data_IF_130853929077
#
_entry.id   IF_130853929077
#
_cell.length_a   1.000
_cell.length_b   1.000
_cell.length_c   1.000
_cell.angle_alpha   90.00
_cell.angle_beta   90.00
_cell.angle_gamma   90.00
#
_symmetry.space_group_name_H-M   'P 1'
#
loop_
_entity.id
_entity.type
_entity.pdbx_description
1 polymer ?
#
# COMPACT_ATOMS: atom_id res chain seq x y z
N UNK A 1 -7.76 -31.87 17.09
CA UNK A 1 -6.78 -31.75 16.03
C UNK A 1 -6.78 -30.96 14.87
N UNK A 2 -6.31 -29.09 15.22
CA UNK A 2 -6.71 -28.47 13.91
C UNK A 2 -5.20 -27.60 13.72
N UNK A 3 -5.09 -28.37 12.32
CA UNK A 3 -3.51 -27.90 12.03
C UNK A 3 -3.64 -26.15 11.33
N UNK A 4 -2.95 -25.26 11.76
CA UNK A 4 -2.94 -23.63 11.65
C UNK A 4 -1.86 -24.00 10.66
N UNK A 5 -1.95 -23.76 9.65
CA UNK A 5 -1.14 -23.68 8.34
C UNK A 5 -0.69 -22.12 8.16
N UNK A 6 0.40 -22.06 8.58
CA UNK A 6 0.90 -20.71 8.82
C UNK A 6 1.88 -20.64 6.83
N UNK A 7 0.91 -19.43 6.77
CA UNK A 7 1.60 -19.65 5.18
C UNK A 7 2.74 -18.34 5.19
N UNK A 8 3.79 -19.36 5.30
CA UNK A 8 6.14 -18.49 5.00
C UNK A 8 6.24 -17.68 4.18
N UNK A 9 6.55 -16.20 4.67
CA UNK A 9 6.88 -15.46 3.21
C UNK A 9 8.32 -15.09 3.64
N UNK A 10 9.14 -15.75 2.96
CA UNK A 10 10.59 -15.82 3.74
C UNK A 10 11.24 -14.12 3.43
N UNK A 11 10.97 -13.19 2.98
CA UNK A 11 11.44 -11.84 2.92
C UNK A 11 10.94 -10.80 3.70
N UNK A 12 10.21 -11.56 4.78
CA UNK A 12 9.33 -10.20 5.33
C UNK A 12 9.92 -11.08 7.26
N UNK A 13 10.69 -10.51 7.99
CA UNK A 13 11.27 -10.56 8.88
C UNK A 13 10.72 -9.69 10.10
N UNK A 14 9.34 -9.57 10.15
CA UNK A 14 8.56 -9.05 11.56
C UNK A 14 7.03 -9.99 11.56
N UNK A 15 7.49 -11.14 12.65
CA UNK A 15 6.45 -11.52 13.57
C UNK A 15 6.06 -10.59 14.44
N UNK A 16 4.57 -9.64 13.93
CA UNK A 16 4.06 -9.19 14.95
C UNK A 16 3.35 -10.55 16.44
N UNK A 17 3.94 -10.41 17.30
CA UNK A 17 3.40 -10.98 18.73
C UNK A 17 3.05 -9.48 19.64
N UNK A 18 1.88 -9.19 19.76
CA UNK A 18 1.18 -8.31 20.41
C UNK A 18 0.95 -9.00 21.70
N UNK A 19 1.51 -8.76 23.02
CA UNK A 19 1.56 -9.80 24.23
C UNK A 19 2.06 -8.41 25.05
N UNK A 20 1.52 -7.43 26.21
CA UNK A 20 1.87 -7.01 27.66
C UNK A 20 2.72 -6.37 27.57
N UNK A 21 2.44 -5.00 26.96
CA UNK A 21 3.54 -3.83 26.76
C UNK A 21 4.91 -4.07 27.56
N UNK A 22 5.81 -4.46 27.40
CA UNK A 22 7.49 -3.73 27.08
C UNK A 22 8.46 -3.87 25.91
N UNK A 23 8.41 -2.72 25.03
CA UNK A 23 9.80 -2.61 24.56
C UNK A 23 11.13 -2.68 24.83
N UNK A 24 11.66 -3.93 25.95
CA UNK A 24 13.15 -3.98 26.17
C UNK A 24 13.49 -4.08 24.69
N UNK A 25 14.77 -2.65 24.36
CA UNK A 25 15.68 -2.78 23.95
C UNK A 25 17.12 -3.75 24.65
N UNK A 26 17.45 -4.86 24.92
CA UNK A 26 18.86 -4.92 24.78
C UNK A 26 19.90 -5.19 24.19
N UNK A 27 20.71 -4.39 24.09
CA UNK A 27 21.68 -3.89 23.17
C UNK A 27 23.14 -5.02 23.90
N UNK A 28 22.53 -6.14 22.94
CA UNK A 28 23.63 -6.90 23.26
C UNK A 28 24.21 -7.28 21.89
N UNK A 29 25.42 -6.87 21.33
CA UNK A 29 25.88 -7.60 20.59
C UNK A 29 27.25 -6.93 19.80
N UNK A 30 27.92 -6.37 20.54
CA UNK A 30 29.75 -5.61 20.40
C UNK A 30 30.62 -7.13 20.83
N UNK A 31 30.18 -8.13 20.21
CA UNK A 31 31.45 -8.83 20.51
C UNK A 31 31.30 -9.96 18.76
N UNK A 32 32.30 -10.11 18.10
CA UNK A 32 32.54 -11.06 16.96
C UNK A 32 32.54 -10.48 15.47
N UNK A 33 33.34 -9.55 15.36
CA UNK A 33 33.41 -9.31 14.46
C UNK A 33 34.27 -10.07 13.04
N UNK A 34 35.26 -11.28 13.83
CA UNK A 34 36.26 -12.15 13.32
C UNK A 34 35.74 -13.43 12.85
N UNK A 35 34.38 -14.04 12.79
CA UNK A 35 33.53 -15.01 12.35
C UNK A 35 32.88 -14.55 10.89
N UNK A 36 32.74 -12.91 10.29
CA UNK A 36 32.36 -12.90 9.61
C UNK A 36 32.42 -12.79 7.91
N UNK A 37 33.75 -13.53 7.47
CA UNK A 37 34.51 -13.08 6.36
C UNK A 37 34.48 -15.07 5.83
N UNK A 38 33.95 -15.74 6.81
CA UNK A 38 34.30 -17.21 6.32
C UNK A 38 32.83 -17.46 6.40
N UNK A 39 31.72 -16.96 7.19
CA UNK A 39 30.37 -17.23 6.83
C UNK A 39 29.90 -16.45 4.84
N UNK A 40 30.66 -15.22 4.81
CA UNK A 40 30.20 -14.80 3.59
C UNK A 40 30.70 -15.67 2.58
N UNK A 41 31.72 -16.01 2.24
CA UNK A 41 32.27 -17.34 1.52
C UNK A 41 31.71 -18.82 1.46
N UNK A 42 30.83 -18.95 2.09
CA UNK A 42 30.56 -19.86 2.19
C UNK A 42 28.92 -20.02 1.54
N UNK A 43 28.49 -18.80 1.93
CA UNK A 43 27.16 -18.34 1.31
C UNK A 43 27.43 -17.86 -0.08
N UNK A 44 28.15 -17.42 -0.32
CA UNK A 44 28.60 -17.07 -1.99
C UNK A 44 28.71 -17.99 -2.80
N UNK A 45 29.40 -19.30 -2.29
CA UNK A 45 29.54 -20.41 -2.72
C UNK A 45 28.04 -21.37 -3.12
N UNK A 46 27.36 -21.35 -1.75
CA UNK A 46 26.40 -22.36 -1.80
C UNK A 46 25.14 -20.99 -2.70
N UNK A 47 25.23 -19.72 -3.03
CA UNK A 47 24.40 -19.03 -4.18
C UNK A 47 24.84 -19.26 -5.54
N UNK A 48 26.19 -19.38 -5.66
CA UNK A 48 26.79 -19.65 -7.04
C UNK A 48 26.41 -21.26 -7.35
N UNK A 49 26.34 -22.49 -6.54
CA UNK A 49 25.82 -23.53 -6.97
C UNK A 49 24.36 -23.97 -6.88
N UNK A 50 23.48 -22.61 -6.61
CA UNK A 50 22.45 -23.09 -6.94
C UNK A 50 21.92 -22.43 -8.61
N UNK A 51 22.56 -21.45 -8.61
CA UNK A 51 22.87 -20.67 -10.04
C UNK A 51 22.86 -21.77 -10.93
N UNK A 52 23.97 -22.09 -10.83
CA UNK A 52 24.35 -23.46 -11.89
C UNK A 52 24.04 -24.77 -11.67
N UNK A 53 23.13 -24.85 -10.75
CA UNK A 53 21.92 -25.78 -11.01
C UNK A 53 20.83 -25.62 -11.53
N UNK A 54 20.42 -24.57 -11.22
CA UNK A 54 19.19 -23.98 -12.11
C UNK A 54 19.63 -24.00 -13.65
N UNK A 55 20.64 -23.59 -13.79
CA UNK A 55 20.88 -22.98 -15.49
C UNK A 55 21.34 -24.79 -15.60
N UNK A 56 21.60 -25.49 -15.26
CA UNK A 56 21.25 -27.14 -15.64
C UNK A 56 19.87 -27.55 -16.14
N UNK A 57 19.11 -27.15 -14.83
CA UNK A 57 17.56 -27.68 -14.83
C UNK A 57 16.81 -26.98 -16.13
N UNK A 58 17.54 -25.60 -16.29
CA UNK A 58 16.76 -25.01 -17.44
C UNK A 58 17.74 -25.15 -19.24
N UNK A 59 18.60 -26.05 -18.67
CA UNK A 59 19.19 -27.15 -20.06
C UNK A 59 18.83 -28.33 -20.08
N UNK A 60 18.31 -28.89 -19.42
CA UNK A 60 17.55 -30.13 -19.36
C UNK A 60 16.49 -30.22 -19.56
N UNK A 61 15.56 -28.69 -19.06
CA UNK A 61 14.31 -28.68 -19.73
C UNK A 61 14.09 -28.33 -21.30
N UNK A 62 14.89 -27.52 -21.66
CA UNK A 62 15.17 -27.14 -23.33
C UNK A 62 15.16 -28.25 -23.85
N UNK A 63 16.41 -29.09 -23.67
CA UNK A 63 16.23 -30.45 -24.05
C UNK A 63 15.16 -31.36 -24.13
N UNK A 64 14.77 -31.38 -23.40
CA UNK A 64 13.31 -32.40 -22.72
C UNK A 64 11.99 -31.48 -24.00
N UNK A 65 11.49 -30.63 -24.41
CA UNK A 65 11.29 -29.84 -25.21
C UNK A 65 11.55 -29.99 -26.34
N UNK A 66 12.48 -29.71 -26.50
CA UNK A 66 13.20 -29.89 -27.86
C UNK A 66 12.95 -31.53 -28.81
N UNK A 67 13.07 -32.65 -27.78
CA UNK A 67 12.78 -33.87 -28.26
C UNK A 67 11.62 -33.99 -27.89
N UNK A 68 11.04 -33.69 -27.16
CA UNK A 68 8.84 -33.59 -27.25
C UNK A 68 8.92 -32.86 -28.90
N UNK A 69 9.22 -31.70 -28.90
CA UNK A 69 9.18 -31.13 -30.60
C UNK A 69 9.20 -31.97 -31.48
N UNK A 70 11.02 -32.69 -31.71
CA UNK A 70 10.78 -33.91 -32.43
C UNK A 70 10.19 -35.20 -32.23
N UNK A 71 9.28 -35.65 -31.33
CA UNK A 71 8.22 -36.69 -31.26
C UNK A 71 6.87 -35.90 -31.81
N UNK A 72 6.73 -34.72 -31.60
CA UNK A 72 5.73 -34.13 -31.98
C UNK A 72 5.38 -34.53 -33.24
N UNK A 73 6.82 -33.75 -33.90
CA UNK A 73 6.77 -33.73 -35.59
C UNK A 73 6.82 -35.13 -36.18
N UNK A 74 7.70 -36.32 -35.65
CA UNK A 74 7.52 -37.68 -36.44
C UNK A 74 6.30 -38.61 -35.91
N UNK A 75 5.43 -37.48 -34.67
CA UNK A 75 4.14 -38.54 -34.98
C UNK A 75 3.20 -38.12 -35.80
N UNK A 76 3.33 -37.29 -36.65
CA UNK A 76 2.79 -36.63 -37.95
C UNK A 76 1.23 -35.84 -37.18
N UNK A 77 0.90 -35.85 -35.81
CA UNK A 77 -0.03 -34.80 -35.04
C UNK A 77 0.19 -33.90 -35.18
N UNK A 78 -0.09 -32.90 -36.33
CA UNK A 78 -0.05 -31.87 -36.85
C UNK A 78 -1.27 -31.31 -36.04
N UNK A 79 -1.08 -30.59 -35.24
CA UNK A 79 -2.51 -30.14 -34.48
C UNK A 79 -2.38 -28.79 -34.48
N UNK A 80 -2.81 -28.55 -35.60
CA UNK A 80 -2.95 -26.89 -36.03
C UNK A 80 -3.57 -25.77 -34.79
N UNK A 81 -3.17 -25.31 -34.16
CA UNK A 81 -3.88 -24.50 -32.84
C UNK A 81 -4.63 -23.96 -33.93
N UNK A 82 -5.98 -24.09 -34.36
CA UNK A 82 -7.03 -23.35 -34.54
C UNK A 82 -8.05 -21.97 -33.57
N UNK A 83 -6.96 -21.08 -33.87
CA UNK A 83 -7.35 -19.85 -32.93
C UNK A 83 -8.46 -19.50 -33.58
N UNK A 84 -9.66 -20.38 -32.77
CA UNK A 84 -10.95 -19.51 -33.01
C UNK A 84 -11.11 -18.29 -32.36
N UNK A 85 -11.06 -17.57 -32.84
CA UNK A 85 -11.42 -16.00 -32.50
C UNK A 85 -12.62 -16.00 -32.05
N UNK A 86 -13.04 -15.69 -30.30
CA UNK A 86 -14.50 -15.92 -30.47
C UNK A 86 -14.78 -14.12 -30.48
N UNK A 87 -15.74 -14.22 -31.94
CA UNK A 87 -16.21 -12.72 -32.17
C UNK A 87 -17.42 -12.55 -31.17
N UNK A 88 -17.52 -12.80 -29.96
CA UNK A 88 -18.58 -12.72 -29.32
C UNK A 88 -18.26 -11.52 -28.70
N UNK A 89 -17.29 -10.59 -28.62
CA UNK A 89 -16.44 -9.24 -27.66
C UNK A 89 -17.11 -8.04 -28.25
N UNK A 90 -17.41 -8.29 -29.25
CA UNK A 90 -17.92 -6.96 -30.02
C UNK A 90 -19.44 -6.18 -29.96
N UNK A 91 -20.24 -6.73 -29.27
CA UNK A 91 -21.93 -6.65 -29.45
C UNK A 91 -22.23 -5.58 -28.10
N UNK A 92 -21.17 -5.99 -27.14
CA UNK A 92 -21.76 -5.15 -26.15
C UNK A 92 -21.56 -4.20 -25.43
N UNK A 93 -20.89 -3.02 -26.54
CA UNK A 93 -20.94 -1.72 -26.45
C UNK A 93 -22.01 -1.32 -27.46
N UNK A 94 -23.13 -1.13 -27.64
CA UNK A 94 -24.40 -0.69 -28.27
C UNK A 94 -25.63 -0.64 -27.55
N UNK A 95 -25.27 -1.43 -26.59
CA UNK A 95 -26.87 -0.83 -26.18
C UNK A 95 -26.62 -0.29 -24.83
N UNK A 96 -27.37 1.27 -25.01
CA UNK A 96 -26.61 1.74 -23.63
C UNK A 96 -27.60 3.86 -24.74
N UNK A 97 -28.04 3.62 -25.55
CA UNK A 97 -29.02 5.18 -26.05
C UNK A 97 -30.06 5.02 -26.80
N UNK A 98 -31.07 5.03 -25.79
CA UNK A 98 -32.34 5.62 -25.57
C UNK A 98 -33.02 6.96 -25.23
N UNK A 99 -33.71 7.32 -25.68
CA UNK A 99 -34.50 8.50 -24.93
C UNK A 99 -33.58 10.25 -24.63
N UNK A 100 -33.66 10.82 -25.05
CA UNK A 100 -34.96 11.77 -25.88
C UNK A 100 -34.83 13.23 -26.52
N UNK A 101 -36.10 14.12 -26.89
CA UNK A 101 -35.82 14.03 -28.58
C UNK A 101 -35.96 16.21 -28.58
N UNK A 102 -35.52 16.04 -30.32
CA UNK A 102 -36.01 17.44 -30.38
C UNK A 102 -35.15 18.27 -30.92
N UNK A 103 -35.07 18.80 -32.70
CA UNK A 103 -34.64 19.91 -32.99
C UNK A 103 -34.24 19.84 -34.37
N UNK A 104 -34.74 20.02 -35.71
CA UNK A 104 -34.79 20.80 -36.74
C UNK A 104 -33.72 20.73 -37.59
N UNK A 105 -33.60 20.19 -39.25
CA UNK A 105 -32.99 20.15 -40.19
C UNK A 105 -32.34 21.75 -40.25
N UNK A 106 -31.54 21.84 -41.15
CA UNK A 106 -31.68 22.32 -42.34
C UNK A 106 -30.96 21.69 -43.36
N UNK A 107 -30.91 20.86 -44.55
CA UNK A 107 -30.66 21.27 -46.09
C UNK A 107 -29.63 20.81 -46.49
N UNK A 108 -28.70 19.90 -47.09
CA UNK A 108 -28.30 20.30 -48.06
C UNK A 108 -27.16 21.13 -48.53
N UNK A 109 -26.14 20.52 -48.53
CA UNK A 109 -24.96 20.96 -49.40
C UNK A 109 -23.77 19.46 -49.71
N UNK A 110 -23.90 18.78 -51.26
CA UNK A 110 -23.09 17.51 -51.83
C UNK A 110 -22.10 18.62 -51.65
N UNK A 111 -21.11 18.30 -51.31
CA UNK A 111 -19.38 18.48 -51.51
C UNK A 111 -19.12 17.10 -51.84
N UNK A 112 -18.69 16.97 -53.52
CA UNK A 112 -18.56 15.56 -54.15
C UNK A 112 -16.53 15.83 -53.57
N UNK A 113 -15.87 15.29 -52.46
CA UNK A 113 -14.37 15.55 -51.84
C UNK A 113 -13.80 14.12 -53.13
N UNK A 114 -13.44 14.68 -53.99
CA UNK A 114 -12.34 13.98 -54.72
C UNK A 114 -11.64 13.52 -54.34
N UNK A 115 -11.95 11.87 -54.16
CA UNK A 115 -10.51 11.33 -53.00
C UNK A 115 -9.18 11.11 -53.77
N UNK A 116 -8.65 12.53 -53.29
CA UNK A 116 -7.17 11.97 -53.20
C UNK A 116 -6.21 10.86 -53.03
N UNK A 117 -6.15 10.20 -53.84
CA UNK A 117 -4.79 8.74 -52.88
C UNK A 117 -4.28 9.41 -51.65
N UNK A 118 -4.32 9.00 -51.06
CA UNK A 118 -3.29 9.32 -49.79
C UNK A 118 -2.24 8.19 -50.30
N UNK A 119 -0.97 8.53 -50.75
CA UNK A 119 0.20 7.84 -50.91
C UNK A 119 0.48 7.52 -49.27
N UNK A 120 -0.05 6.93 -48.49
CA UNK A 120 0.51 6.19 -47.41
C UNK A 120 2.32 5.44 -47.39
N UNK A 121 3.35 6.20 -47.02
CA UNK A 121 4.39 5.74 -47.49
C UNK A 121 4.57 4.16 -46.96
N UNK A 122 4.95 3.28 -47.80
CA UNK A 122 4.92 1.63 -47.26
C UNK A 122 6.00 1.77 -46.04
N UNK A 123 6.39 2.52 -45.44
CA UNK A 123 7.45 2.41 -44.28
C UNK A 123 6.98 1.86 -43.02
N UNK A 124 5.69 2.16 -42.77
CA UNK A 124 5.54 1.67 -41.19
C UNK A 124 4.85 0.38 -41.42
N UNK A 125 5.41 -0.77 -42.43
CA UNK A 125 4.62 -2.28 -41.84
C UNK A 125 6.07 -3.19 -41.27
N UNK A 126 6.79 -2.51 -40.05
CA UNK A 126 7.39 -3.29 -39.65
C UNK A 126 6.90 -4.33 -39.11
N UNK A 127 7.16 -5.37 -39.51
CA UNK A 127 6.00 -6.85 -39.05
C UNK A 127 7.14 -7.08 -37.58
N UNK A 128 6.55 -6.72 -36.34
CA UNK A 128 7.42 -6.56 -35.31
C UNK A 128 6.72 -7.82 -34.46
N UNK A 129 8.17 -8.88 -34.06
CA UNK A 129 7.90 -10.19 -33.64
C UNK A 129 7.06 -9.99 -32.43
N UNK A 130 6.24 -11.57 -32.39
CA UNK A 130 5.75 -12.05 -31.35
C UNK A 130 6.28 -11.35 -30.22
N UNK A 131 7.20 -11.43 -29.80
CA UNK A 131 8.72 -11.90 -28.98
C UNK A 131 8.82 -10.10 -28.15
N UNK A 132 8.37 -9.70 -29.52
CA UNK A 132 8.56 -7.52 -29.33
C UNK A 132 7.74 -7.01 -29.11
N UNK A 133 6.41 -7.58 -29.29
CA UNK A 133 5.20 -7.44 -28.59
C UNK A 133 4.79 -8.00 -27.53
N UNK A 134 5.30 -8.85 -26.81
CA UNK A 134 5.34 -9.53 -25.75
C UNK A 134 5.78 -8.56 -24.58
N UNK A 135 6.92 -8.57 -24.76
CA UNK A 135 8.25 -7.49 -24.17
C UNK A 135 7.76 -6.24 -23.77
N UNK A 136 6.96 -5.04 -25.42
CA UNK A 136 6.75 -4.18 -24.96
C UNK A 136 5.70 -4.19 -23.94
N UNK A 137 4.21 -4.79 -23.99
CA UNK A 137 3.32 -5.17 -23.53
C UNK A 137 3.91 -5.63 -21.69
N UNK A 138 4.26 -6.15 -21.61
CA UNK A 138 5.19 -6.63 -20.13
C UNK A 138 6.04 -5.01 -19.81
N UNK A 139 6.28 -4.44 -20.34
CA UNK A 139 6.83 -3.05 -19.81
C UNK A 139 5.73 -2.19 -19.77
N UNK A 140 4.93 -1.69 -20.28
CA UNK A 140 3.78 -1.32 -20.32
C UNK A 140 2.57 -1.56 -19.42
N UNK A 141 2.22 -2.75 -19.32
CA UNK A 141 1.71 -3.00 -17.92
C UNK A 141 2.75 -2.90 -16.90
N UNK A 142 3.79 -3.01 -16.43
CA UNK A 142 5.01 -2.70 -15.69
C UNK A 142 4.54 -1.29 -15.40
N UNK A 143 5.12 -0.25 -16.14
CA UNK A 143 5.01 0.82 -15.84
C UNK A 143 3.32 1.99 -15.58
N UNK A 144 2.35 1.23 -16.02
CA UNK A 144 0.90 1.37 -15.89
C UNK A 144 0.68 0.94 -14.16
N UNK A 145 1.63 -0.37 -13.46
CA UNK A 145 0.80 -0.39 -12.15
C UNK A 145 1.77 0.32 -11.76
N UNK A 146 3.24 0.62 -11.76
CA UNK A 146 4.03 1.71 -11.03
C UNK A 146 3.49 3.18 -10.68
N UNK A 147 2.71 3.85 -12.06
CA UNK A 147 1.82 4.94 -12.11
C UNK A 147 0.31 4.59 -11.14
N UNK A 148 -0.29 3.53 -11.19
CA UNK A 148 -1.49 3.29 -10.35
C UNK A 148 -1.10 2.94 -9.04
N UNK A 149 0.30 2.68 -8.55
CA UNK A 149 0.49 2.60 -6.74
C UNK A 149 1.19 4.00 -6.94
N UNK A 150 2.05 4.89 -7.40
CA UNK A 150 2.31 5.90 -7.19
C UNK A 150 1.21 7.05 -7.09
N UNK A 151 -0.40 7.06 -8.19
CA UNK A 151 -1.33 8.21 -8.04
C UNK A 151 -1.92 7.39 -6.41
N UNK A 152 -2.17 6.11 -6.45
CA UNK A 152 -2.37 6.09 -4.77
C UNK A 152 -1.99 5.97 -3.64
N UNK A 153 -0.82 6.46 -3.98
CA UNK A 153 0.09 6.75 -2.84
C UNK A 153 -0.22 8.74 -2.68
N UNK A 154 -0.49 9.49 -4.02
CA UNK A 154 -0.75 10.92 -4.07
C UNK A 154 -1.95 10.81 -3.79
N UNK A 155 -3.19 10.33 -4.08
CA UNK A 155 -4.71 10.22 -3.19
C UNK A 155 -4.51 10.30 -1.81
N UNK A 156 -3.62 8.61 -1.21
CA UNK A 156 -3.52 8.60 -0.02
C UNK A 156 -3.10 10.15 0.61
N UNK A 157 -2.38 10.57 0.27
CA UNK A 157 -1.32 11.57 0.96
C UNK A 157 -2.39 13.02 0.86
N UNK A 158 -3.03 13.31 0.30
CA UNK A 158 -4.18 14.47 -0.26
C UNK A 158 -5.36 14.30 0.67
N UNK A 159 -5.96 13.00 0.98
CA UNK A 159 -6.47 12.77 2.16
C UNK A 159 -6.02 12.93 3.42
N UNK A 160 -4.95 12.48 3.63
CA UNK A 160 -3.72 12.72 5.00
C UNK A 160 -4.42 14.21 5.31
N UNK A 161 -3.94 15.03 4.14
CA UNK A 161 -3.93 16.42 4.58
C UNK A 161 -5.10 17.18 4.42
N UNK A 162 -5.81 16.99 3.74
CA UNK A 162 -7.33 17.33 3.87
C UNK A 162 -8.04 16.75 5.39
N UNK A 163 -7.72 15.27 5.90
CA UNK A 163 -8.15 15.40 6.93
C UNK A 163 -7.17 16.30 8.21
N UNK A 164 -6.38 16.74 8.21
CA UNK A 164 -5.51 17.75 9.24
C UNK A 164 -5.93 18.65 9.07
N UNK A 165 -6.68 19.17 7.80
CA UNK A 165 -7.13 20.73 7.82
C UNK A 165 -8.55 20.98 8.39
N UNK A 166 -9.31 19.87 8.12
CA UNK A 166 -10.75 19.90 8.35
C UNK A 166 -11.16 19.75 10.74
N UNK A 167 -9.51 18.81 10.74
CA UNK A 167 -9.66 18.36 12.38
C UNK A 167 -9.44 19.56 13.19
N UNK A 168 -10.39 19.75 14.11
CA UNK A 168 -10.37 21.06 15.31
C UNK A 168 -9.96 20.43 16.51
N UNK A 169 -8.80 20.36 17.50
CA UNK A 169 -8.82 20.29 18.66
C UNK A 169 -9.91 20.24 19.23
N UNK A 170 -10.41 19.53 20.32
CA UNK A 170 -11.31 19.94 21.33
C UNK A 170 -11.01 21.05 22.82
N UNK A 171 -11.11 21.64 22.70
CA UNK A 171 -10.95 22.35 24.49
C UNK A 171 -11.21 21.67 25.37
N UNK A 172 -11.80 20.81 25.43
CA UNK A 172 -12.69 20.03 26.59
C UNK A 172 -12.63 18.44 25.86
N UNK A 173 -12.06 17.86 27.13
CA UNK A 173 -12.32 16.15 26.84
C UNK A 173 -12.66 15.40 27.58
N UNK A 174 -13.70 14.48 27.48
CA UNK A 174 -13.90 13.35 28.48
C UNK A 174 -13.37 12.44 28.73
N UNK A 175 -13.15 11.98 30.27
CA UNK A 175 -12.60 11.12 30.30
C UNK A 175 -13.43 10.06 30.94
N UNK A 176 -13.08 8.34 31.12
CA UNK A 176 -13.76 7.69 31.85
C UNK A 176 -13.14 7.86 33.31
N UNK A 177 -14.41 7.62 34.49
CA UNK A 177 -14.14 8.12 36.12
C UNK A 177 -13.35 6.57 36.36
N UNK A 178 -11.77 7.13 37.16
CA UNK A 178 -11.46 5.40 37.58
C UNK A 178 -12.14 5.76 38.89
N UNK A 179 -12.34 4.06 38.83
CA UNK A 179 -13.14 3.20 39.99
C UNK A 179 -14.37 2.35 39.22
N UNK A 180 -14.93 2.78 38.19
CA UNK A 180 -15.94 2.06 37.49
C UNK A 180 -17.37 2.43 37.68
N UNK A 181 -17.56 3.46 38.09
CA UNK A 181 -18.69 4.43 38.20
C UNK A 181 -18.75 4.89 36.79
N UNK A 182 -20.57 4.45 36.70
CA UNK A 182 -20.95 4.84 35.50
C UNK A 182 -21.06 6.81 35.59
N UNK A 183 -19.93 7.11 34.87
CA UNK A 183 -19.55 8.91 34.92
C UNK A 183 -18.37 8.94 33.62
N UNK A 184 -18.36 10.05 33.42
CA UNK A 184 -17.06 10.86 32.75
C UNK A 184 -16.88 12.02 34.05
N UNK A 185 -15.14 12.28 33.34
CA UNK A 185 -14.36 13.37 34.19
C UNK A 185 -14.14 14.45 32.92
N UNK A 186 -14.73 15.38 33.06
CA UNK A 186 -14.40 16.72 32.08
C UNK A 186 -13.11 17.29 32.31
N UNK A 187 -12.24 17.42 31.19
CA UNK A 187 -11.05 17.98 31.64
C UNK A 187 -10.88 19.39 30.43
N UNK A 188 -10.16 20.22 30.94
CA UNK A 188 -9.66 20.87 29.53
C UNK A 188 -8.69 20.61 29.21
N UNK A 189 -7.96 20.74 27.82
CA UNK A 189 -7.16 20.63 27.28
C UNK A 189 -6.68 21.94 27.15
N UNK A 190 -5.60 22.48 27.40
CA UNK A 190 -5.60 23.85 27.46
C UNK A 190 -4.20 23.90 26.34
N UNK A 191 -3.13 23.02 26.50
CA UNK A 191 -2.18 23.01 25.85
C UNK A 191 -1.94 22.90 24.22
N UNK A 192 -1.78 23.73 23.93
CA UNK A 192 -1.23 23.80 22.05
C UNK A 192 -0.92 22.44 21.74
N UNK A 193 -1.22 21.75 20.47
CA UNK A 193 -0.69 20.62 19.70
C UNK A 193 0.57 20.98 18.95
N UNK A 194 1.07 21.91 18.98
CA UNK A 194 2.27 22.63 18.73
C UNK A 194 3.26 22.38 19.64
N UNK A 195 3.30 21.80 21.23
CA UNK A 195 4.04 21.51 21.87
C UNK A 195 4.71 20.32 21.66
N UNK A 196 4.16 19.84 21.19
CA UNK A 196 4.46 18.02 20.58
C UNK A 196 5.85 17.89 20.24
N UNK A 197 6.38 17.43 21.17
CA UNK A 197 8.00 16.99 20.87
C UNK A 197 8.12 15.14 20.83
N UNK A 198 9.55 14.60 20.19
CA UNK A 198 9.17 12.94 20.62
C UNK A 198 9.45 13.11 21.85
N UNK A 199 10.69 13.60 22.74
CA UNK A 199 10.82 14.05 24.18
C UNK A 199 9.26 14.19 24.64
N UNK A 200 8.51 14.78 24.40
CA UNK A 200 7.39 14.93 25.50
C UNK A 200 6.28 13.32 25.54
N UNK A 201 6.49 13.01 24.10
CA UNK A 201 5.64 11.63 24.26
C UNK A 201 6.45 10.45 25.24
N UNK A 202 7.48 10.39 25.38
CA UNK A 202 7.98 9.86 26.64
C UNK A 202 7.39 9.52 27.83
N UNK A 203 7.63 11.27 28.20
CA UNK A 203 6.60 11.62 29.73
C UNK A 203 5.72 11.43 29.79
N UNK A 204 4.82 11.38 28.96
CA UNK A 204 3.28 10.83 28.79
C UNK A 204 2.95 9.37 28.20
N UNK A 205 3.76 8.51 28.15
CA UNK A 205 3.49 7.10 27.86
C UNK A 205 3.04 6.58 28.93
N UNK A 206 3.36 6.99 30.09
CA UNK A 206 2.51 5.94 31.71
C UNK A 206 1.38 6.56 32.17
N UNK A 207 0.44 7.73 31.34
CA UNK A 207 -0.76 7.73 31.56
C UNK A 207 -1.55 6.85 32.03
N UNK A 208 -2.43 6.62 32.60
CA UNK A 208 -3.64 5.69 32.99
C UNK A 208 -4.90 6.37 32.89
N UNK A 209 -5.43 7.81 31.69
CA UNK A 209 -6.26 8.39 31.55
C UNK A 209 -6.84 7.81 30.35
N UNK A 210 -8.25 7.23 30.68
CA UNK A 210 -8.72 6.21 29.11
C UNK A 210 -9.70 7.31 28.69
N UNK A 211 -9.94 7.98 27.73
CA UNK A 211 -10.74 8.57 27.03
C UNK A 211 -12.69 7.72 26.52
N UNK A 212 -13.14 8.53 27.35
CA UNK A 212 -14.53 8.04 27.01
C UNK A 212 -15.30 8.36 25.84
N UNK A 213 -16.39 7.62 25.21
CA UNK A 213 -17.02 7.64 24.10
C UNK A 213 -18.32 8.23 24.52
N UNK A 214 -18.17 9.59 24.54
CA UNK A 214 -19.09 10.78 24.22
C UNK A 214 -18.98 11.45 23.25
N UNK A 215 -20.21 12.41 23.05
CA UNK A 215 -19.98 13.32 21.85
C UNK A 215 -19.50 14.39 21.72
N UNK A 216 -18.73 15.25 23.18
CA UNK A 216 -17.54 15.42 22.64
C UNK A 216 -16.00 15.44 22.28
N UNK A 217 -15.74 13.65 22.72
CA UNK A 217 -14.74 13.48 22.17
C UNK A 217 -14.99 12.92 20.91
N UNK A 218 -16.70 13.08 20.05
CA UNK A 218 -16.37 12.36 19.16
C UNK A 218 -15.44 12.51 17.69
N UNK A 219 -15.21 13.80 17.67
CA UNK A 219 -14.23 14.38 16.68
C UNK A 219 -12.75 13.46 16.64
N UNK A 220 -12.34 13.61 18.02
CA UNK A 220 -11.20 12.69 18.28
C UNK A 220 -11.11 11.32 18.49
N UNK A 221 -12.17 10.53 18.14
CA UNK A 221 -12.12 9.11 17.90
C UNK A 221 -12.05 9.25 16.31
N UNK A 222 -13.71 9.91 16.00
CA UNK A 222 -13.49 9.47 14.55
C UNK A 222 -11.98 10.26 13.42
N UNK A 223 -11.28 11.03 13.94
CA UNK A 223 -10.09 11.75 13.43
C UNK A 223 -9.25 10.21 13.64
N UNK A 224 -8.75 9.87 14.82
CA UNK A 224 -7.93 8.64 15.14
C UNK A 224 -8.26 7.13 14.51
N UNK A 225 -9.80 6.81 14.24
CA UNK A 225 -10.34 6.07 13.26
C UNK A 225 -9.91 6.34 12.04
N UNK A 226 -9.97 7.48 11.23
CA UNK A 226 -9.62 8.08 9.85
C UNK A 226 -7.93 7.67 9.53
N UNK A 227 -7.17 8.26 10.42
CA UNK A 227 -6.23 7.99 10.54
C UNK A 227 -5.53 6.57 10.53
N UNK A 228 -6.12 6.30 11.49
CA UNK A 228 -5.87 4.10 10.81
C UNK A 228 -6.19 3.80 9.88
N UNK A 229 -7.33 3.92 9.45
CA UNK A 229 -7.94 3.70 7.83
C UNK A 229 -6.59 4.21 6.86
N UNK A 230 -6.66 5.56 6.85
CA UNK A 230 -5.02 5.92 5.65
C UNK A 230 -3.49 4.76 6.08
N UNK A 231 -3.80 4.28 6.83
CA UNK A 231 -2.75 3.28 7.46
C UNK A 231 -3.09 1.77 6.65
N UNK A 232 -3.86 1.69 7.26
CA UNK A 232 -4.59 0.03 6.48
C UNK A 232 -4.77 0.32 4.97
N UNK A 233 -5.21 1.66 4.23
CA UNK A 233 -5.28 1.90 2.82
C UNK A 233 -4.03 1.54 2.09
N UNK A 234 -2.72 2.23 2.94
CA UNK A 234 -1.43 2.30 2.59
C UNK A 234 -0.36 0.67 2.71
N UNK A 235 -1.30 -0.03 3.19
CA UNK A 235 -0.50 -1.27 3.26
C UNK A 235 -1.19 -2.16 2.24
N UNK A 236 -2.04 -2.08 1.55
CA UNK A 236 -2.99 -2.49 0.35
C UNK A 236 -1.89 -2.14 -0.57
N UNK A 237 -1.43 -1.13 -1.06
CA UNK A 237 -0.76 -0.18 -2.32
C UNK A 237 0.52 -1.22 -2.38
N UNK A 238 0.64 -1.80 -3.53
CA UNK A 238 1.94 -3.11 -3.75
C UNK A 238 3.22 -1.78 -4.38
N UNK A 239 4.36 -2.35 -4.17
CA UNK A 239 5.31 -1.60 -4.73
C UNK A 239 5.85 -2.34 -5.66
N UNK A 240 5.73 -3.63 -5.64
CA UNK A 240 6.50 -4.34 -7.20
C UNK A 240 7.71 -4.82 -7.50
N UNK A 241 8.21 -4.31 -6.53
CA UNK A 241 9.65 -4.23 -6.05
C UNK A 241 10.30 -2.79 -6.65
N UNK A 242 9.51 -1.66 -6.86
CA UNK A 242 10.02 -0.38 -7.28
C UNK A 242 10.28 0.08 -6.20
N UNK A 243 11.52 1.17 -6.00
CA UNK A 243 12.16 1.51 -5.08
C UNK A 243 11.43 2.80 -4.76
N UNK A 244 11.39 3.54 -5.81
CA UNK A 244 10.63 5.09 -5.13
C UNK A 244 9.10 5.15 -4.69
N UNK A 245 8.63 3.83 -4.81
CA UNK A 245 6.98 3.60 -4.22
C UNK A 245 7.56 3.26 -2.84
N UNK A 246 8.41 2.42 -2.42
CA UNK A 246 8.31 2.09 -1.28
C UNK A 246 8.72 3.06 -0.16
N UNK A 247 9.64 4.26 -0.76
CA UNK A 247 10.12 5.39 0.11
C UNK A 247 9.12 6.16 0.18
N UNK A 248 8.27 6.59 -1.33
CA UNK A 248 7.26 7.41 -0.85
C UNK A 248 6.16 6.34 0.28
N UNK A 249 5.77 5.62 0.02
CA UNK A 249 5.04 4.90 1.29
C UNK A 249 5.11 5.07 2.58
N UNK A 250 6.82 4.35 2.91
CA UNK A 250 7.84 4.65 4.18
C UNK A 250 7.43 6.56 4.48
N UNK A 251 7.71 7.39 3.92
CA UNK A 251 7.44 9.01 3.98
C UNK A 251 5.58 9.14 4.37
N UNK A 252 5.03 8.68 3.78
CA UNK A 252 3.70 8.90 3.84
C UNK A 252 3.06 8.11 5.70
N UNK A 253 3.28 7.02 5.65
CA UNK A 253 3.16 5.97 7.09
C UNK A 253 3.76 6.97 8.43
N UNK A 254 5.07 7.24 8.00
CA UNK A 254 5.71 7.89 9.04
C UNK A 254 5.16 10.11 9.81
N UNK A 255 4.39 10.16 8.54
CA UNK A 255 4.23 11.83 8.65
C UNK A 255 2.52 11.24 9.43
N UNK A 256 1.72 9.56 8.84
CA UNK A 256 0.39 9.83 9.56
C UNK A 256 0.97 9.40 10.80
N UNK A 257 1.79 8.34 11.17
CA UNK A 257 2.06 7.79 12.39
C UNK A 257 2.38 9.19 13.21
N UNK A 258 3.15 9.80 13.10
CA UNK A 258 3.40 11.03 13.92
C UNK A 258 2.28 11.80 13.68
N UNK A 259 1.22 11.86 13.38
CA UNK A 259 -0.01 12.21 13.51
C UNK A 259 -0.54 11.75 15.02
N UNK A 260 -0.78 10.49 14.65
CA UNK A 260 -1.27 9.53 15.41
C UNK A 260 -0.55 9.81 16.84
N UNK A 261 0.51 9.93 17.35
CA UNK A 261 1.34 9.99 18.25
C UNK A 261 0.99 11.51 18.73
N UNK A 262 1.11 12.75 18.03
CA UNK A 262 0.79 13.64 18.21
C UNK A 262 -0.83 13.85 19.07
N UNK A 263 -1.95 13.38 18.09
CA UNK A 263 -3.36 13.30 18.84
C UNK A 263 -3.37 12.16 20.07
N UNK A 264 -1.89 11.49 20.34
CA UNK A 264 -2.34 10.59 21.40
C UNK A 264 -1.64 11.26 22.48
N UNK A 265 -0.47 11.87 22.10
CA UNK A 265 0.00 13.08 23.37
C UNK A 265 -0.79 13.98 23.77
N UNK A 266 -1.63 14.81 23.01
CA UNK A 266 -2.29 15.88 23.03
C UNK A 266 -3.70 15.28 23.88
N UNK A 267 -4.22 14.13 24.16
CA UNK A 267 -5.38 14.23 25.11
C UNK A 267 -4.59 13.42 26.45
N UNK A 268 -3.47 12.97 26.57
CA UNK A 268 -2.86 12.33 27.39
C UNK A 268 -2.60 13.28 28.29
N UNK A 269 -1.78 14.32 27.59
CA UNK A 269 -1.28 15.64 28.18
C UNK A 269 -2.38 16.47 29.21
N UNK A 270 -3.60 16.22 28.09
CA UNK A 270 -4.96 17.17 29.63
C UNK A 270 -5.18 16.52 30.49
N UNK A 271 -4.73 15.39 30.42
CA UNK A 271 -5.14 13.92 32.41
C UNK A 271 -4.10 14.31 32.68
N UNK A 272 -2.85 14.52 32.48
CA UNK A 272 -1.43 14.66 33.55
C UNK A 272 -1.93 15.96 33.87
N UNK A 273 -1.89 17.29 33.34
CA UNK A 273 -2.40 18.52 33.82
C UNK A 273 -3.49 18.58 34.49
N UNK A 274 -4.80 17.54 34.43
CA UNK A 274 -5.85 17.68 35.07
C UNK A 274 -5.33 17.24 36.62
N UNK A 275 -4.36 15.90 36.43
CA UNK A 275 -3.91 15.03 38.05
C UNK A 275 -3.31 15.87 38.42
N UNK A 276 -2.14 16.92 38.06
CA UNK A 276 -1.43 17.95 38.52
C UNK A 276 -2.25 18.98 39.25
N UNK A 277 -3.24 19.39 38.82
CA UNK A 277 -4.12 20.64 38.80
C UNK A 277 -4.83 20.25 40.90
N UNK A 278 -5.60 19.05 40.18
CA UNK A 278 -6.04 17.87 41.83
C UNK A 278 -5.43 18.06 42.71
N UNK A 279 -3.85 17.33 42.65
CA UNK A 279 -2.51 17.86 43.73
C UNK A 279 -2.92 19.01 44.45
N UNK A 280 -2.47 19.47 43.26
CA UNK A 280 -1.83 21.25 43.76
C UNK A 280 -3.61 21.77 44.69
N UNK A 281 -4.78 21.35 44.13
CA UNK A 281 -5.71 21.61 44.81
C UNK A 281 -5.73 20.84 46.51
N UNK A 282 -5.33 19.76 46.54
CA UNK A 282 -5.59 18.97 47.56
C UNK A 282 -4.38 19.64 48.81
N UNK A 283 -3.11 19.94 48.53
CA UNK A 283 -2.07 20.37 49.33
C UNK A 283 -2.78 21.80 49.92
N UNK A 284 -3.30 22.51 49.30
CA UNK A 284 -4.16 23.96 49.88
C UNK A 284 -5.28 23.74 50.87
#
# INVERSE_FOLDING_TARGET
MNGNAANWDPDNKRIWKRSGGRLSWSDNGRSSSRGSASSKRRNEEYRRKLLDERRRELRSKREEDAQQEQRERASGVVSSPEWKFDDRLLQETRASQTAAPGGSSPTAAAHEKKSVPIFIPEQLKQKHTLEQMNNAASRIQREYRVHQASRALDDIASQFKQLQQEFAYPRVIDFKKPGGERGHITVPANRPPSDFTDEALKEVSDCEGKLDYTSTNYPLHAYSDALDKLLMKLDGVESRGEKSIREKRRGIVKEIEKEVSRLDWYWRQAWIDYIKAQETAMDL
#
